data_IF_762411443203
#
_entry.id   IF_762411443203
#
_cell.length_a   1.000
_cell.length_b   1.000
_cell.length_c   1.000
_cell.angle_alpha   90.00
_cell.angle_beta   90.00
_cell.angle_gamma   90.00
#
_symmetry.space_group_name_H-M   'P 1'
#
loop_
_entity.id
_entity.type
_entity.pdbx_description
1 polymer ?
#
# COMPACT_ATOMS: atom_id res chain seq x y z
N UNK A 1 52.82 -11.68 -37.77
CA UNK A 1 51.83 -12.49 -37.69
C UNK A 1 51.62 -12.72 -36.45
N UNK A 2 50.36 -12.19 -36.26
CA UNK A 2 49.37 -12.38 -34.93
C UNK A 2 48.75 -12.98 -34.82
N UNK A 3 48.31 -14.03 -34.82
CA UNK A 3 47.73 -15.40 -34.92
C UNK A 3 46.90 -15.28 -33.19
N UNK A 4 45.76 -15.27 -33.75
CA UNK A 4 44.16 -15.33 -32.52
C UNK A 4 44.80 -16.36 -31.06
N UNK A 5 45.19 -15.37 -30.19
CA UNK A 5 44.10 -16.23 -28.99
C UNK A 5 42.34 -16.18 -29.14
N UNK A 6 42.03 -16.87 -29.55
CA UNK A 6 40.52 -17.40 -29.42
C UNK A 6 40.20 -18.35 -28.60
N UNK A 7 40.72 -18.50 -27.29
CA UNK A 7 40.71 -19.61 -26.83
C UNK A 7 39.09 -19.82 -26.23
N UNK A 8 39.18 -21.70 -26.92
CA UNK A 8 37.58 -21.96 -26.99
C UNK A 8 37.33 -22.16 -25.66
N UNK A 9 36.21 -21.58 -25.44
CA UNK A 9 35.06 -21.39 -24.13
C UNK A 9 34.16 -23.05 -24.22
N UNK A 10 34.60 -24.24 -23.96
CA UNK A 10 33.61 -24.99 -23.80
C UNK A 10 31.68 -24.80 -24.07
N UNK A 11 31.31 -25.75 -24.49
CA UNK A 11 29.94 -26.11 -25.00
C UNK A 11 28.98 -26.00 -23.51
N UNK A 12 29.82 -26.59 -22.46
CA UNK A 12 29.32 -26.21 -20.85
C UNK A 12 28.53 -25.08 -20.58
N UNK A 13 29.61 -23.85 -20.86
CA UNK A 13 29.84 -23.06 -20.31
C UNK A 13 28.98 -22.17 -20.54
N UNK A 14 28.48 -22.11 -21.98
CA UNK A 14 27.30 -21.11 -22.43
C UNK A 14 25.84 -21.61 -22.00
N UNK A 15 25.86 -23.21 -21.44
CA UNK A 15 24.43 -23.39 -20.45
C UNK A 15 24.53 -22.92 -19.63
N UNK A 16 26.05 -22.74 -18.43
CA UNK A 16 25.74 -22.04 -17.41
C UNK A 16 25.79 -20.81 -17.62
N UNK A 17 26.16 -19.91 -18.45
CA UNK A 17 25.85 -18.38 -18.89
C UNK A 17 24.35 -18.54 -19.14
N UNK A 18 23.61 -19.17 -19.93
CA UNK A 18 22.16 -19.25 -20.58
C UNK A 18 21.14 -19.17 -18.98
N UNK A 19 21.57 -20.42 -17.83
CA UNK A 19 20.98 -20.31 -16.41
C UNK A 19 21.60 -19.07 -15.65
N UNK A 20 22.08 -18.67 -15.99
CA UNK A 20 22.57 -17.56 -15.02
C UNK A 20 21.86 -16.42 -15.90
N UNK A 21 21.61 -16.28 -17.11
CA UNK A 21 20.86 -15.14 -17.44
C UNK A 21 19.17 -15.62 -17.42
N UNK A 22 18.99 -16.57 -17.50
CA UNK A 22 17.36 -16.93 -17.28
C UNK A 22 16.97 -16.58 -15.79
N UNK A 23 17.91 -17.56 -14.42
CA UNK A 23 18.00 -16.85 -13.14
C UNK A 23 17.58 -15.80 -12.80
N UNK A 24 18.80 -15.12 -13.68
CA UNK A 24 19.16 -13.62 -13.15
C UNK A 24 17.77 -12.03 -13.95
N UNK A 25 17.15 -13.15 -14.60
CA UNK A 25 15.85 -12.08 -15.46
C UNK A 25 14.76 -12.16 -14.60
N UNK A 26 14.58 -13.08 -13.45
CA UNK A 26 13.37 -13.18 -12.94
C UNK A 26 13.14 -12.39 -12.11
N UNK A 27 14.55 -11.33 -11.81
CA UNK A 27 13.98 -10.09 -10.53
C UNK A 27 13.60 -8.95 -11.25
N UNK A 28 12.35 -9.00 -11.41
CA UNK A 28 11.38 -7.63 -11.83
C UNK A 28 11.88 -6.90 -10.48
N UNK A 29 12.26 -6.12 -9.92
CA UNK A 29 12.68 -5.34 -8.85
C UNK A 29 12.49 -4.12 -9.79
N UNK A 30 11.08 -3.57 -9.79
CA UNK A 30 11.25 -2.03 -10.63
C UNK A 30 9.48 -1.79 -10.22
N UNK A 31 9.11 -1.28 -9.40
CA UNK A 31 7.82 -0.09 -8.95
C UNK A 31 8.86 0.73 -7.94
N UNK A 32 9.66 2.13 -9.16
CA UNK A 32 9.54 3.16 -8.64
C UNK A 32 8.04 3.64 -7.97
N UNK A 33 7.37 2.47 -7.80
CA UNK A 33 5.71 2.79 -7.18
C UNK A 33 5.97 3.85 -6.18
N UNK A 34 6.14 5.09 -6.27
CA UNK A 34 5.57 6.11 -4.94
C UNK A 34 4.72 5.77 -3.69
N UNK A 35 5.26 5.72 -2.72
CA UNK A 35 4.50 4.94 -1.62
C UNK A 35 2.81 6.00 -1.66
N UNK A 36 1.69 4.98 -1.35
CA UNK A 36 0.74 5.87 -2.08
C UNK A 36 -0.38 5.86 -0.01
N UNK A 37 -0.61 7.14 0.32
CA UNK A 37 -1.72 7.24 1.13
C UNK A 37 -2.77 7.90 1.14
N UNK A 38 -3.57 7.65 1.84
CA UNK A 38 -5.50 7.74 1.64
C UNK A 38 -5.71 8.25 2.88
N UNK A 39 -6.84 9.15 2.96
CA UNK A 39 -6.98 10.33 3.90
C UNK A 39 -8.54 10.26 3.49
N UNK A 40 -9.41 10.35 4.32
CA UNK A 40 -11.11 10.18 3.89
C UNK A 40 -11.91 9.35 5.08
N UNK A 41 -12.77 9.60 4.33
CA UNK A 41 -14.06 8.64 4.58
C UNK A 41 -14.39 7.51 3.66
N UNK A 42 -15.75 6.64 4.18
CA UNK A 42 -16.36 5.86 3.77
C UNK A 42 -16.18 5.47 1.88
N UNK A 43 -16.02 6.38 1.48
CA UNK A 43 -15.74 6.20 -0.17
C UNK A 43 -14.37 6.29 -0.35
N UNK A 44 -13.09 5.98 0.04
CA UNK A 44 -11.51 5.78 0.40
C UNK A 44 -11.81 5.05 0.73
N UNK A 45 -12.20 4.40 2.34
CA UNK A 45 -12.51 3.51 3.13
C UNK A 45 -11.47 2.15 2.62
N UNK A 46 -11.12 1.15 2.67
CA UNK A 46 -10.86 -0.11 2.62
C UNK A 46 -10.75 -1.48 3.88
N UNK A 47 -11.64 -0.63 4.66
CA UNK A 47 -11.32 -1.82 5.72
C UNK A 47 -10.92 -1.40 7.15
N UNK A 48 -10.60 -0.50 7.46
CA UNK A 48 -10.15 0.29 8.57
C UNK A 48 -11.38 -0.24 9.67
N UNK A 49 -12.44 0.11 9.39
CA UNK A 49 -13.81 0.09 10.20
C UNK A 49 -14.10 -1.42 10.76
N UNK A 50 -13.61 -2.38 10.24
CA UNK A 50 -13.92 -4.27 10.51
C UNK A 50 -13.23 -3.97 11.54
N UNK A 51 -11.85 -3.61 11.69
CA UNK A 51 -10.79 -3.47 13.30
C UNK A 51 -11.46 -2.80 14.30
N UNK A 52 -12.71 -1.98 13.99
CA UNK A 52 -12.95 -1.06 15.38
C UNK A 52 -14.66 -1.21 16.09
N UNK A 53 -14.75 -1.59 16.95
CA UNK A 53 -16.30 -1.43 17.80
C UNK A 53 -17.06 -0.44 17.12
N UNK A 54 -17.86 -0.70 15.98
CA UNK A 54 -18.45 0.34 15.13
C UNK A 54 -19.38 0.05 14.56
N UNK A 55 -20.68 0.94 14.18
CA UNK A 55 -21.73 0.19 13.53
C UNK A 55 -21.45 0.71 11.80
N UNK A 56 -20.70 1.71 11.50
CA UNK A 56 -20.09 1.76 10.18
C UNK A 56 -19.26 0.82 9.72
N UNK A 57 -19.50 -0.19 9.44
CA UNK A 57 -18.46 -1.46 8.45
C UNK A 57 -19.31 -2.11 7.33
N UNK A 58 -18.13 -2.59 6.39
CA UNK A 58 -18.84 -2.77 5.30
C UNK A 58 -18.40 -4.59 5.17
N UNK A 59 -18.57 -4.95 6.21
CA UNK A 59 -17.99 -6.58 6.26
C UNK A 59 -18.93 -7.38 6.15
N UNK A 60 -20.52 -7.27 5.54
CA UNK A 60 -21.38 -7.80 5.19
C UNK A 60 -22.29 -7.35 3.77
N UNK A 61 -22.75 -8.51 2.86
CA UNK A 61 -23.51 -8.17 2.03
C UNK A 61 -24.49 -7.04 1.62
N UNK A 62 -24.83 -5.99 0.85
CA UNK A 62 -24.24 -6.27 -1.04
C UNK A 62 -22.42 -5.51 -0.82
N UNK A 63 -21.98 -5.55 0.18
CA UNK A 63 -20.49 -5.20 0.06
C UNK A 63 -19.84 -6.18 -0.70
N UNK A 64 -18.72 -5.96 -1.71
CA UNK A 64 -18.03 -7.12 -2.20
C UNK A 64 -18.84 -7.68 -3.43
N UNK A 65 -19.77 -7.79 -3.67
CA UNK A 65 -20.47 -8.77 -4.60
C UNK A 65 -19.61 -8.56 -6.31
N UNK A 66 -19.38 -7.15 -6.42
CA UNK A 66 -18.78 -7.57 -7.72
C UNK A 66 -17.29 -7.06 -7.52
N UNK A 67 -16.64 -7.38 -6.52
CA UNK A 67 -15.30 -7.27 -6.19
C UNK A 67 -15.18 -9.18 -6.86
N UNK A 68 -13.50 -9.20 -7.10
CA UNK A 68 -13.18 -10.62 -7.86
C UNK A 68 -13.47 -12.02 -6.81
N UNK A 69 -13.35 -11.50 -5.70
CA UNK A 69 -13.37 -12.60 -4.55
C UNK A 69 -14.58 -12.66 -4.12
N UNK A 70 -16.07 -11.45 -4.52
CA UNK A 70 -17.31 -11.75 -4.27
C UNK A 70 -17.64 -11.48 -2.90
N UNK A 71 -16.69 -11.68 -2.29
CA UNK A 71 -16.86 -11.47 -0.84
C UNK A 71 -16.53 -10.08 0.23
N UNK A 72 -16.99 -9.53 0.90
CA UNK A 72 -17.17 -8.33 1.33
C UNK A 72 -15.45 -8.01 1.88
N UNK A 73 -15.67 -6.91 1.30
CA UNK A 73 -13.89 -6.18 1.43
C UNK A 73 -13.63 -5.28 2.52
N UNK A 74 -14.74 -4.95 3.20
CA UNK A 74 -14.42 -3.91 4.22
C UNK A 74 -14.37 -2.24 3.11
N UNK A 75 -14.78 -2.46 1.87
CA UNK A 75 -15.11 -0.90 1.11
C UNK A 75 -16.54 -0.48 0.89
N UNK A 76 -17.34 0.25 1.21
CA UNK A 76 -18.76 0.91 1.14
C UNK A 76 -18.60 0.86 -0.51
N UNK A 77 -18.80 0.09 -0.97
CA UNK A 77 -19.05 -0.72 -2.54
C UNK A 77 -19.01 -1.82 -2.83
N UNK A 78 -19.76 -1.75 -3.94
CA UNK A 78 -19.72 -3.50 -4.33
C UNK A 78 -19.34 -3.94 -5.34
N UNK A 79 -17.29 -3.22 -5.33
CA UNK A 79 -16.42 -3.39 -5.88
C UNK A 79 -15.28 -2.75 -5.60
N UNK A 80 -14.39 -2.46 -6.13
CA UNK A 80 -13.11 -1.43 -5.99
C UNK A 80 -14.10 0.08 -5.69
N UNK A 81 -13.19 0.72 -5.14
CA UNK A 81 -12.97 2.28 -4.54
C UNK A 81 -12.36 2.78 -4.97
N UNK A 82 -12.33 4.28 -5.02
CA UNK A 82 -11.61 5.29 -5.93
C UNK A 82 -9.81 5.56 -5.70
N UNK A 83 -9.25 4.75 -4.40
CA UNK A 83 -8.11 4.50 -3.93
C UNK A 83 -7.52 3.04 -4.82
N UNK A 84 -8.59 2.06 -4.93
CA UNK A 84 -7.97 0.97 -5.71
C UNK A 84 -8.19 0.75 -7.46
N UNK A 85 -8.87 2.00 -7.52
CA UNK A 85 -9.24 2.17 -9.37
C UNK A 85 -7.76 2.93 -9.52
N UNK A 86 -7.58 4.06 -8.81
CA UNK A 86 -6.26 4.51 -8.58
C UNK A 86 -4.73 3.55 -8.77
N UNK A 87 -4.93 2.41 -8.24
CA UNK A 87 -3.58 1.81 -8.17
C UNK A 87 -3.38 0.61 -9.08
N UNK A 88 -4.47 0.10 -9.76
CA UNK A 88 -5.03 -0.27 -11.17
C UNK A 88 -4.77 0.17 -12.23
N UNK A 89 -5.17 1.61 -12.07
CA UNK A 89 -4.80 2.61 -13.17
C UNK A 89 -2.87 2.87 -12.91
N UNK A 90 -2.19 2.89 -12.07
CA UNK A 90 -1.18 3.39 -11.92
C UNK A 90 -0.14 1.73 -11.80
N UNK A 91 -0.92 0.92 -12.16
CA UNK A 91 -0.34 -0.53 -12.30
C UNK A 91 0.39 -0.55 -10.68
N UNK A 92 0.11 -0.12 -9.47
CA UNK A 92 0.50 -0.13 -8.14
C UNK A 92 -0.26 -1.05 -7.34
N UNK A 93 0.61 -1.74 -6.02
CA UNK A 93 -0.16 -2.60 -5.10
C UNK A 93 -0.86 -1.66 -4.58
N UNK A 94 -2.23 -2.49 -4.52
CA UNK A 94 -3.69 -1.57 -3.82
C UNK A 94 -2.79 -1.51 -1.56
N UNK A 95 -3.68 -0.43 -1.30
CA UNK A 95 -2.87 -0.27 0.03
C UNK A 95 -3.29 -1.11 0.49
N UNK A 96 -3.06 -1.35 1.89
CA UNK A 96 -4.05 -1.85 2.99
C UNK A 96 -4.46 -0.96 4.00
N UNK A 97 -5.57 -1.85 4.85
CA UNK A 97 -5.87 -0.47 5.43
C UNK A 97 -5.07 -0.76 7.08
N UNK A 98 -4.92 0.62 7.34
CA UNK A 98 -3.59 0.90 8.31
C UNK A 98 -4.01 0.23 9.50
N UNK A 99 -4.76 -0.45 9.94
CA UNK A 99 -5.32 -0.92 11.70
C UNK A 99 -5.61 -2.50 10.96
N UNK A 100 -4.99 -3.22 9.55
CA UNK A 100 -4.48 -4.45 9.24
C UNK A 100 -3.83 -5.41 9.70
N UNK A 101 -3.10 -6.15 10.45
CA UNK A 101 -2.07 -6.58 10.91
C UNK A 101 -1.15 -7.41 9.55
N UNK A 102 -1.79 -7.36 8.37
CA UNK A 102 -1.18 -7.42 7.56
C UNK A 102 -0.20 -6.54 6.90
N UNK A 103 -0.86 -5.23 7.34
CA UNK A 103 0.51 -4.12 7.16
C UNK A 103 1.76 -4.47 7.98
N UNK A 104 2.78 -5.23 7.69
CA UNK A 104 3.74 -4.98 8.26
C UNK A 104 5.17 -5.52 6.87
N UNK A 105 6.28 -5.17 7.60
CA UNK A 105 7.52 -5.41 6.74
C UNK A 105 7.09 -4.58 5.71
N UNK A 106 7.53 -5.27 4.10
CA UNK A 106 7.61 -4.79 2.95
C UNK A 106 6.16 -4.21 2.76
N UNK A 107 4.98 -4.77 3.32
CA UNK A 107 4.09 -3.95 2.92
C UNK A 107 3.34 -2.60 3.54
N UNK A 108 4.55 -2.05 4.48
CA UNK A 108 4.42 -0.84 5.13
C UNK A 108 5.23 0.09 3.76
N UNK A 109 5.89 -0.72 2.86
CA UNK A 109 6.69 0.72 1.85
C UNK A 109 5.54 0.59 0.04
N UNK A 110 4.39 0.19 0.35
CA UNK A 110 3.60 0.22 -0.48
C UNK A 110 2.43 1.67 -0.53
N UNK A 111 2.49 1.80 0.84
CA UNK A 111 1.92 2.64 1.33
C UNK A 111 0.47 2.67 2.61
N UNK A 112 -0.50 2.68 3.12
CA UNK A 112 -1.92 2.62 3.91
C UNK A 112 -3.04 3.79 3.27
N UNK A 113 -3.93 2.84 3.59
CA UNK A 113 -5.48 3.88 4.23
C UNK A 113 -5.53 3.84 5.81
N UNK A 114 -5.49 4.85 5.54
CA UNK A 114 -5.98 5.50 7.25
C UNK A 114 -7.31 6.12 7.01
N UNK A 115 -8.19 6.02 6.01
CA UNK A 115 -9.68 6.35 6.17
C UNK A 115 -10.35 5.43 6.72
N UNK A 116 -11.93 6.39 7.14
CA UNK A 116 -12.71 5.40 8.22
C UNK A 116 -14.08 6.01 7.66
N UNK A 117 -15.00 4.91 7.58
CA UNK A 117 -16.33 5.22 7.46
C UNK A 117 -16.97 6.02 8.37
N UNK A 118 -17.87 6.68 8.41
CA UNK A 118 -18.70 7.46 9.18
C UNK A 118 -17.91 8.44 9.53
N UNK A 119 -17.15 9.52 9.46
CA UNK A 119 -16.26 10.33 9.81
C UNK A 119 -16.64 11.31 8.46
N UNK A 120 -16.76 13.15 8.81
CA UNK A 120 -17.02 14.00 8.20
C UNK A 120 -16.09 15.07 8.40
N UNK A 121 -15.94 15.89 7.95
CA UNK A 121 -15.06 17.46 7.97
C UNK A 121 -14.71 17.63 9.58
N UNK A 122 -16.29 17.72 10.03
CA UNK A 122 -16.41 18.51 11.23
C UNK A 122 -16.71 17.09 12.68
N UNK A 123 -15.85 17.72 13.20
CA UNK A 123 -15.51 16.35 14.47
C UNK A 123 -16.72 16.37 15.03
N UNK A 124 -17.77 17.11 14.99
CA UNK A 124 -19.58 16.05 15.48
C UNK A 124 -20.08 15.63 14.22
N UNK A 125 -19.60 15.37 13.26
CA UNK A 125 -20.29 14.24 12.41
C UNK A 125 -19.77 12.81 12.47
N UNK A 126 -20.99 11.64 12.61
CA UNK A 126 -20.37 10.35 13.08
C UNK A 126 -20.86 9.71 14.32
N UNK A 127 -21.18 11.09 15.39
CA UNK A 127 -21.41 10.43 16.95
C UNK A 127 -22.39 9.29 16.87
N UNK A 128 -22.77 8.70 15.68
CA UNK A 128 -24.09 7.99 15.60
C UNK A 128 -23.50 6.24 15.60
N UNK A 129 -22.05 6.78 14.92
CA UNK A 129 -21.34 5.32 14.89
C UNK A 129 -20.21 5.14 15.95
N UNK A 130 -20.54 5.39 17.05
CA UNK A 130 -19.25 5.01 18.60
C UNK A 130 -18.05 5.33 18.20
N UNK A 131 -16.93 4.33 17.61
CA UNK A 131 -15.92 4.66 16.99
C UNK A 131 -15.57 4.66 15.76
N UNK A 132 -15.18 5.91 15.62
CA UNK A 132 -14.19 6.02 13.90
C UNK A 132 -13.20 7.05 13.91
N UNK A 133 -12.38 6.59 12.82
CA UNK A 133 -10.89 7.31 12.63
C UNK A 133 -11.36 8.90 12.24
N UNK A 134 -11.47 9.52 13.26
CA UNK A 134 -11.39 11.44 12.89
C UNK A 134 -10.43 11.53 12.09
N UNK A 135 -10.48 12.52 11.46
CA UNK A 135 -9.42 13.48 10.37
C UNK A 135 -7.93 13.17 11.45
N UNK A 136 -8.29 13.97 12.56
CA UNK A 136 -7.26 13.96 13.50
C UNK A 136 -6.54 13.08 13.75
N UNK A 137 -6.83 12.35 14.08
CA UNK A 137 -6.55 10.66 14.17
C UNK A 137 -5.97 9.94 13.44
N UNK A 138 -6.74 9.98 12.00
CA UNK A 138 -5.90 9.40 10.44
C UNK A 138 -4.61 10.31 10.61
N UNK A 139 -3.87 11.56 10.93
CA UNK A 139 -2.81 12.28 11.20
C UNK A 139 -2.03 11.63 11.88
N UNK A 140 -2.56 11.28 13.15
CA UNK A 140 -2.07 10.56 13.97
C UNK A 140 -1.08 9.45 13.85
N UNK A 141 -2.49 8.41 13.18
CA UNK A 141 -1.93 6.90 12.51
C UNK A 141 -0.77 7.27 11.54
N UNK A 142 -0.97 8.44 10.65
CA UNK A 142 0.12 8.20 9.56
C UNK A 142 2.05 8.49 10.50
N UNK A 143 2.07 9.90 11.71
CA UNK A 143 3.12 9.76 12.34
C UNK A 143 2.89 8.45 13.08
N UNK A 144 2.57 7.46 13.29
CA UNK A 144 3.24 6.27 13.81
C UNK A 144 3.45 5.62 12.92
N UNK A 145 2.71 5.20 11.14
CA UNK A 145 3.00 5.11 10.36
C UNK A 145 4.30 5.19 10.04
N UNK A 146 4.79 6.39 9.87
CA UNK A 146 5.82 6.78 9.71
C UNK A 146 7.05 6.80 10.47
N UNK A 147 6.70 6.37 12.18
CA UNK A 147 7.85 5.85 12.84
C UNK A 147 7.80 4.19 12.57
N UNK A 148 7.39 3.64 12.25
CA UNK A 148 7.19 2.18 11.83
C UNK A 148 7.91 2.13 10.03
N UNK A 149 8.22 2.70 9.33
CA UNK A 149 8.37 2.97 8.28
C UNK A 149 9.80 3.55 8.71
N UNK A 150 10.39 4.11 9.15
CA UNK A 150 11.63 4.68 9.98
C UNK A 150 12.31 3.08 10.74
N UNK A 151 11.69 2.60 11.28
CA UNK A 151 12.53 1.76 11.59
C UNK A 151 12.43 0.66 11.20
N UNK A 152 11.90 0.18 9.76
CA UNK A 152 12.43 -0.47 9.04
C UNK A 152 13.33 -0.35 8.17
N UNK A 153 13.47 0.88 7.59
CA UNK A 153 14.30 1.18 6.35
C UNK A 153 15.72 2.23 6.69
N UNK A 154 15.61 2.55 7.81
CA UNK A 154 16.13 3.70 8.70
C UNK A 154 16.02 5.17 8.60
N UNK A 155 16.98 6.09 8.77
CA UNK A 155 16.09 7.89 8.53
C UNK A 155 16.86 8.85 7.26
N UNK A 156 18.05 7.83 6.98
CA UNK A 156 18.01 8.20 5.48
C UNK A 156 17.31 8.53 4.51
N UNK A 157 16.72 6.86 4.26
CA UNK A 157 15.71 6.60 3.02
C UNK A 157 14.12 6.78 3.32
N UNK A 158 13.76 7.16 4.83
CA UNK A 158 12.96 7.54 4.85
C UNK A 158 12.22 8.98 4.61
N UNK A 159 13.33 9.78 4.55
CA UNK A 159 12.71 11.54 4.03
C UNK A 159 12.94 11.30 2.26
N UNK A 160 13.47 10.57 1.75
CA UNK A 160 13.04 10.29 0.39
C UNK A 160 11.34 9.77 0.54
N UNK A 161 11.25 8.51 1.05
CA UNK A 161 10.33 8.01 0.89
C UNK A 161 8.68 8.50 1.46
N UNK A 162 8.83 9.71 2.50
CA UNK A 162 8.11 10.55 2.87
C UNK A 162 8.06 11.87 2.74
N UNK A 163 8.89 12.28 1.73
CA UNK A 163 9.12 13.77 1.13
C UNK A 163 7.84 14.58 1.04
N UNK A 164 6.70 13.93 1.44
CA UNK A 164 5.36 14.63 1.57
C UNK A 164 5.38 15.46 2.75
N UNK A 165 6.08 15.14 3.93
CA UNK A 165 5.85 15.24 5.45
C UNK A 165 6.06 17.36 5.62
N UNK A 166 7.30 17.17 5.02
CA UNK A 166 7.73 18.65 4.63
C UNK A 166 6.72 19.44 4.12
N UNK A 167 6.30 19.25 3.53
CA UNK A 167 4.94 19.72 2.53
C UNK A 167 3.78 20.21 3.86
N UNK A 168 3.78 19.55 4.96
CA UNK A 168 2.64 19.69 6.04
C UNK A 168 3.01 20.37 7.15
N UNK A 169 4.39 20.45 7.14
CA UNK A 169 4.97 21.27 8.56
C UNK A 169 4.94 22.61 8.70
N UNK A 170 4.18 23.10 7.21
CA UNK A 170 4.07 24.47 7.17
C UNK A 170 3.06 25.33 7.71
N UNK A 171 2.13 24.01 8.33
CA UNK A 171 0.34 24.75 8.38
C UNK A 171 0.32 24.52 9.79
#
# INVERSE_FOLDING_TARGET
MAGLLVDIIPCSDWFILILILTLGNNVICHANGRAFFVFGDSLVDNGNNNYLITTARADAPPYGIDYPTHQPTGRFSNGLNIPDIISEHMGWEATLPYLSPELRGQNLLVGANFASAGVGILNDTGIQFVNIIRIPNQLDNFKEYQQRVNALIGYEEILTFCEFYEMWRAY
#
